data_IF_743045023668
#
_entry.id   IF_743045023668
#
_cell.length_a   1.000
_cell.length_b   1.000
_cell.length_c   1.000
_cell.angle_alpha   90.00
_cell.angle_beta   90.00
_cell.angle_gamma   90.00
#
_symmetry.space_group_name_H-M   'P 1'
#
loop_
_entity.id
_entity.type
_entity.pdbx_description
1 polymer ?
#
# COMPACT_ATOMS: atom_id res chain seq x y z
N UNK A 1 10.15 8.17 -6.47
CA UNK A 1 8.95 7.35 -5.81
C UNK A 1 9.97 6.48 -4.37
N UNK A 2 10.80 5.76 -4.68
CA UNK A 2 11.82 5.19 -3.91
C UNK A 2 12.73 5.77 -3.10
N UNK A 3 12.82 6.72 -3.92
CA UNK A 3 14.12 7.47 -2.96
C UNK A 3 13.60 9.03 -2.57
N UNK A 4 12.45 8.98 -1.75
CA UNK A 4 11.42 10.12 -1.48
C UNK A 4 11.24 9.64 -0.02
N UNK A 5 10.99 8.01 -0.57
CA UNK A 5 10.76 7.44 1.30
C UNK A 5 12.19 7.23 2.10
N UNK A 6 13.42 6.85 1.25
CA UNK A 6 14.39 7.27 2.01
C UNK A 6 14.83 8.58 2.79
N UNK A 7 13.51 9.40 2.26
CA UNK A 7 14.08 10.79 2.99
C UNK A 7 12.38 10.87 4.06
N UNK A 8 12.14 9.88 4.54
CA UNK A 8 10.97 9.46 5.21
C UNK A 8 9.59 10.20 4.59
N UNK A 9 9.83 10.85 3.23
CA UNK A 9 8.44 11.43 2.48
C UNK A 9 7.35 10.63 2.31
N UNK A 10 6.19 10.21 2.37
CA UNK A 10 5.38 9.82 1.64
C UNK A 10 4.18 10.33 0.84
N UNK A 11 4.43 11.57 0.77
CA UNK A 11 3.79 12.49 -0.02
C UNK A 11 3.41 12.40 -1.63
N UNK A 12 4.74 12.04 -2.12
CA UNK A 12 4.87 11.25 -3.40
C UNK A 12 4.39 9.54 -4.19
N UNK A 13 4.63 9.09 -2.88
CA UNK A 13 3.70 7.97 -3.29
C UNK A 13 2.41 8.00 -3.19
N UNK A 14 1.73 8.92 -1.99
CA UNK A 14 0.38 9.06 -1.91
C UNK A 14 -0.60 10.06 -3.40
N UNK A 15 0.39 10.87 -3.75
CA UNK A 15 -0.14 11.78 -4.57
C UNK A 15 -0.25 10.84 -6.33
N UNK A 16 0.49 9.69 -6.12
CA UNK A 16 0.42 8.92 -7.46
C UNK A 16 -0.05 7.86 -6.86
N UNK A 17 -0.90 7.59 -5.77
CA UNK A 17 -1.60 5.99 -5.39
C UNK A 17 -2.49 6.22 -6.23
N UNK A 18 -3.59 7.23 -6.73
CA UNK A 18 -4.85 7.35 -7.48
C UNK A 18 -4.61 6.69 -8.78
N UNK A 19 -3.23 7.08 -9.50
CA UNK A 19 -3.44 6.94 -11.04
C UNK A 19 -2.71 5.19 -11.23
N UNK A 20 -2.38 4.44 -9.90
CA UNK A 20 -1.71 2.97 -10.28
C UNK A 20 -2.65 2.20 -9.48
N UNK A 21 -3.48 2.76 -8.58
CA UNK A 21 -4.48 1.46 -7.90
C UNK A 21 -5.59 0.92 -8.50
N UNK A 22 -5.83 1.36 -9.57
CA UNK A 22 -6.61 0.18 -10.66
C UNK A 22 -6.00 -0.31 -11.62
N UNK A 23 -4.54 -0.30 -11.51
CA UNK A 23 -3.35 -0.78 -12.61
C UNK A 23 -3.52 -2.18 -13.11
N UNK A 24 -3.64 -2.89 -13.97
CA UNK A 24 -3.91 -4.47 -14.31
C UNK A 24 -2.95 -4.68 -14.44
N UNK A 25 -1.71 -4.23 -14.34
CA UNK A 25 -0.19 -5.26 -14.91
C UNK A 25 0.30 -5.24 -13.45
N UNK A 26 0.96 -6.59 -13.82
CA UNK A 26 1.13 -7.33 -11.86
C UNK A 26 2.69 -6.85 -11.29
N UNK A 27 3.37 -6.36 -12.15
CA UNK A 27 4.40 -5.78 -11.67
C UNK A 27 4.41 -4.33 -10.65
N UNK A 28 3.37 -3.76 -11.63
CA UNK A 28 2.68 -2.12 -11.60
C UNK A 28 2.37 -2.22 -9.79
N UNK A 29 1.19 -3.46 -9.62
CA UNK A 29 0.76 -4.16 -8.73
C UNK A 29 1.80 -4.01 -7.32
N UNK A 30 2.58 -5.26 -7.74
CA UNK A 30 3.69 -5.57 -6.85
C UNK A 30 4.68 -4.49 -6.10
N UNK A 31 5.22 -3.50 -6.87
CA UNK A 31 5.60 -2.56 -7.03
C UNK A 31 5.07 -1.35 -5.78
N UNK A 32 3.46 -1.10 -6.36
CA UNK A 32 2.67 -0.16 -5.81
C UNK A 32 2.33 -0.91 -4.15
N UNK A 33 2.38 -2.30 -3.77
CA UNK A 33 1.88 -3.01 -2.61
C UNK A 33 3.29 -2.78 -1.62
N UNK A 34 4.59 -3.14 -2.85
CA UNK A 34 5.56 -2.65 -1.73
C UNK A 34 5.83 -1.31 -1.28
N UNK A 35 5.65 -0.49 -2.23
CA UNK A 35 5.97 1.18 -1.76
C UNK A 35 5.09 1.47 -0.47
N UNK A 36 4.03 0.99 -0.75
CA UNK A 36 3.05 0.77 0.58
C UNK A 36 3.23 1.06 2.04
N UNK A 37 3.96 -0.52 1.94
CA UNK A 37 4.33 -1.56 3.07
C UNK A 37 5.76 -0.53 3.59
N UNK A 38 6.65 0.06 2.72
CA UNK A 38 7.61 0.32 2.98
C UNK A 38 7.41 1.54 3.44
N UNK A 39 6.14 2.75 3.41
CA UNK A 39 6.15 3.80 3.63
C UNK A 39 5.62 3.35 4.96
N UNK A 40 4.67 2.56 5.46
CA UNK A 40 4.40 2.27 7.16
C UNK A 40 5.57 1.89 7.67
N UNK A 41 6.35 1.27 7.29
CA UNK A 41 7.03 1.15 7.86
C UNK A 41 8.79 2.06 8.19
N UNK A 42 8.82 2.94 7.38
CA UNK A 42 10.16 3.75 7.32
C UNK A 42 9.54 5.24 7.43
N UNK A 43 8.51 5.28 7.36
CA UNK A 43 8.25 6.88 7.68
C UNK A 43 6.63 6.65 8.60
N UNK A 44 5.18 6.18 8.96
CA UNK A 44 4.75 6.00 9.42
C UNK A 44 3.57 4.78 9.42
N UNK A 45 3.33 3.72 10.41
CA UNK A 45 2.65 2.97 10.17
C UNK A 45 1.15 3.31 10.10
N UNK A 46 0.66 4.34 10.78
CA UNK A 46 -0.41 5.09 10.43
C UNK A 46 -1.02 5.37 9.11
N UNK A 47 0.01 6.21 8.49
CA UNK A 47 -0.26 6.39 7.44
C UNK A 47 -1.04 5.09 5.82
N UNK A 48 0.31 4.31 6.12
CA UNK A 48 -0.24 2.68 5.54
C UNK A 48 -1.51 2.28 5.64
N UNK A 49 -2.25 2.20 7.34
CA UNK A 49 -3.29 1.68 7.97
C UNK A 49 -4.36 2.64 7.53
N UNK A 50 -4.03 4.21 7.49
CA UNK A 50 -5.09 5.07 6.75
C UNK A 50 -5.27 4.80 5.72
N UNK A 51 -4.29 4.47 4.37
CA UNK A 51 -4.57 4.40 2.86
C UNK A 51 -5.47 2.85 2.98
N UNK A 52 -4.93 2.22 3.40
CA UNK A 52 -5.56 0.81 3.76
C UNK A 52 -6.93 1.01 3.83
N UNK A 53 -7.10 1.17 5.23
CA UNK A 53 -9.23 1.84 5.42
C UNK A 53 -9.30 2.39 5.09
N UNK A 54 -9.03 3.61 3.67
CA UNK A 54 -10.05 4.37 2.78
C UNK A 54 -10.00 3.90 1.29
N UNK A 55 -8.87 2.55 0.79
CA UNK A 55 -8.71 2.12 -0.59
C UNK A 55 -8.32 1.30 -0.88
N UNK A 56 -8.74 -0.21 0.65
CA UNK A 56 -8.28 -1.50 0.23
C UNK A 56 -9.96 -2.31 -0.98
N UNK A 57 -10.93 -1.43 -0.26
CA UNK A 57 -12.19 -2.43 -1.52
C UNK A 57 -11.42 -1.71 -3.38
N UNK A 58 -10.73 -1.04 -3.57
CA UNK A 58 -10.93 -0.82 -4.85
C UNK A 58 -9.11 -1.41 -5.19
N UNK A 59 -8.17 -1.33 -4.74
CA UNK A 59 -7.14 -2.45 -4.62
C UNK A 59 -7.10 -3.48 -5.77
N UNK A 60 -6.05 -3.76 -6.19
CA UNK A 60 -5.73 -4.71 -6.92
C UNK A 60 -5.10 -5.69 -6.01
N UNK A 61 -5.57 -6.99 -6.25
CA UNK A 61 -5.14 -8.33 -5.11
C UNK A 61 -3.83 -8.32 -4.97
N UNK A 62 -3.20 -8.37 -5.81
CA UNK A 62 -1.40 -8.39 -5.38
C UNK A 62 -1.03 -6.48 -4.88
N UNK A 63 -0.98 -5.43 -5.05
CA UNK A 63 -0.59 -4.77 -3.88
C UNK A 63 -1.06 -4.94 -2.62
N UNK A 64 -2.82 -5.35 -2.72
CA UNK A 64 -3.23 -5.29 -1.48
C UNK A 64 -2.58 -6.45 -0.60
N UNK A 65 -2.27 -7.44 -1.22
CA UNK A 65 -1.62 -8.56 -0.62
C UNK A 65 -0.15 -8.15 -0.04
N UNK A 66 1.05 -7.33 -0.91
CA UNK A 66 1.75 -7.35 -0.67
C UNK A 66 2.47 -5.61 0.42
N UNK A 67 0.96 -5.20 0.63
CA UNK A 67 1.13 -4.32 1.41
C UNK A 67 1.33 -4.59 2.89
N UNK A 68 0.09 -5.26 3.29
CA UNK A 68 -0.64 -6.63 4.45
C UNK A 68 0.62 -7.97 4.61
N UNK A 69 1.64 -8.09 4.04
CA UNK A 69 2.45 -9.16 4.08
C UNK A 69 2.99 -9.55 5.45
N UNK A 70 3.34 -8.54 6.38
CA UNK A 70 4.28 -8.36 7.53
C UNK A 70 3.31 -7.52 8.60
N UNK A 71 2.27 -7.50 8.33
CA UNK A 71 0.91 -7.91 9.51
C UNK A 71 0.37 -9.13 9.87
N UNK A 72 -0.07 -9.14 10.93
CA UNK A 72 -0.63 -10.49 11.65
C UNK A 72 -2.10 -11.21 11.00
N UNK A 73 -2.12 -12.22 11.13
CA UNK A 73 -3.28 -13.01 10.20
C UNK A 73 -4.60 -12.35 9.88
N UNK A 74 -4.86 -11.43 11.60
CA UNK A 74 -5.91 -11.14 11.62
C UNK A 74 -6.37 -9.63 11.24
N UNK A 75 -5.67 -9.12 10.86
CA UNK A 75 -5.19 -7.82 10.42
C UNK A 75 -5.34 -7.93 8.43
N UNK A 76 -4.87 -9.04 8.33
CA UNK A 76 -4.60 -9.40 6.80
C UNK A 76 -6.16 -9.82 6.29
N UNK A 77 -6.62 -10.64 7.38
CA UNK A 77 -8.10 -10.93 6.99
C UNK A 77 -8.94 -10.04 7.00
N UNK A 78 -8.87 -9.01 8.13
CA UNK A 78 -9.56 -7.91 7.81
C UNK A 78 -9.54 -6.66 7.12
N UNK A 79 -8.35 -6.73 6.52
CA UNK A 79 -8.17 -5.61 5.41
C UNK A 79 -8.52 -6.64 4.00
N UNK A 80 -8.63 -7.92 3.70
CA UNK A 80 -9.16 -8.53 2.43
C UNK A 80 -9.97 -8.61 2.89
N UNK A 81 -11.02 -8.55 3.50
CA UNK A 81 -12.84 -8.56 3.98
C UNK A 81 -13.36 -7.39 3.37
N UNK A 82 -12.62 -6.01 3.40
CA UNK A 82 -12.94 -4.74 2.60
C UNK A 82 -12.95 -4.46 1.25
N UNK A 83 -12.02 -5.53 0.91
CA UNK A 83 -12.29 -5.84 -0.98
C UNK A 83 -13.31 -7.05 -1.20
#
# INVERSE_FOLDING_TARGET
TFAHIKHEDASVLLSVAPLVRDDRRDLIQKAFGWMLRETGKRVDDRILLTYLEENAGRMGRTALSYAIEHRSPEERAYFRALR
#
